data_IF_885999164011
#
_entry.id   IF_885999164011
#
_cell.length_a   1.000
_cell.length_b   1.000
_cell.length_c   1.000
_cell.angle_alpha   90.00
_cell.angle_beta   90.00
_cell.angle_gamma   90.00
#
_symmetry.space_group_name_H-M   'P 1'
#
loop_
_entity.id
_entity.type
_entity.pdbx_description
1 polymer ?
#
# COMPACT_ATOMS: atom_id res chain seq x y z
N UNK A 1 8.03 4.29 27.57
CA UNK A 1 8.03 4.41 26.47
C UNK A 1 8.11 4.07 25.68
N UNK A 2 8.08 2.79 25.77
CA UNK A 2 7.49 1.60 24.51
C UNK A 2 6.08 1.07 24.19
N UNK A 3 5.05 1.45 24.91
CA UNK A 3 4.18 1.05 24.40
C UNK A 3 3.04 1.87 23.67
N UNK A 4 3.47 3.32 23.46
CA UNK A 4 3.44 4.42 22.50
C UNK A 4 4.26 4.20 21.24
N UNK A 5 4.94 3.90 20.89
CA UNK A 5 5.72 3.13 19.86
C UNK A 5 5.20 2.37 18.83
N UNK A 6 4.69 0.89 19.94
CA UNK A 6 3.84 -0.19 19.09
C UNK A 6 2.68 0.22 18.89
N UNK A 7 1.63 1.08 19.41
CA UNK A 7 0.38 2.03 18.93
C UNK A 7 0.81 2.78 17.19
N UNK A 8 2.15 3.20 17.57
CA UNK A 8 2.09 4.05 15.78
C UNK A 8 2.13 3.09 15.07
N UNK A 9 3.12 2.25 15.58
CA UNK A 9 3.69 1.19 14.04
C UNK A 9 1.95 0.41 13.64
N UNK A 10 1.05 -0.04 14.67
CA UNK A 10 -0.17 -1.00 14.38
C UNK A 10 -0.99 0.43 13.21
N UNK A 11 -0.70 1.89 13.71
CA UNK A 11 -1.49 2.99 12.54
C UNK A 11 -1.35 3.18 11.30
N UNK A 12 0.23 2.37 11.18
CA UNK A 12 0.62 2.48 9.60
C UNK A 12 0.28 1.69 8.89
N UNK A 13 0.38 0.24 9.47
CA UNK A 13 -0.09 -1.21 8.84
C UNK A 13 -1.32 -1.89 9.27
N UNK A 14 -2.23 -0.70 9.40
CA UNK A 14 -4.11 -1.03 9.86
C UNK A 14 -4.11 0.55 8.37
N UNK A 15 -3.61 0.36 7.39
CA UNK A 15 -4.19 0.99 6.30
C UNK A 15 -5.87 0.15 6.40
N UNK A 16 -6.44 1.45 7.16
CA UNK A 16 -8.24 0.98 7.18
C UNK A 16 -8.37 -0.43 7.25
N UNK A 17 -8.93 -0.97 8.25
CA UNK A 17 -9.30 -1.99 8.29
C UNK A 17 -10.52 -1.69 7.59
N UNK A 18 -11.00 -1.90 6.83
CA UNK A 18 -12.32 -1.59 5.53
C UNK A 18 -13.13 -2.61 6.41
N UNK A 19 -14.11 -2.46 7.23
CA UNK A 19 -15.66 -3.14 7.38
C UNK A 19 -15.84 -2.76 6.06
N UNK A 20 -15.51 -3.63 5.39
CA UNK A 20 -16.44 -4.28 4.12
C UNK A 20 -17.48 -5.09 4.77
N UNK A 21 -18.71 -4.18 4.68
CA UNK A 21 -19.93 -5.08 4.55
C UNK A 21 -19.71 -5.14 2.98
N UNK A 22 -19.26 -6.24 2.87
CA UNK A 22 -18.24 -6.83 1.44
C UNK A 22 -20.10 -6.79 0.81
N UNK A 23 -19.93 -6.36 -0.43
CA UNK A 23 -20.88 -6.05 -1.37
C UNK A 23 -21.26 -8.38 -1.28
N UNK A 24 -21.18 -8.57 -1.09
CA UNK A 24 -21.27 -9.89 -1.20
C UNK A 24 -21.77 -10.34 -2.63
N UNK A 25 -22.54 -9.24 -3.17
CA UNK A 25 -22.80 -9.29 -4.76
C UNK A 25 -21.77 -9.40 -5.34
N UNK A 26 -20.70 -8.21 -5.11
CA UNK A 26 -19.11 -8.34 -6.37
C UNK A 26 -18.72 -9.79 -6.17
N UNK A 27 -18.18 -9.77 -4.54
CA UNK A 27 -17.95 -10.94 -4.62
C UNK A 27 -18.36 -12.25 -5.19
N UNK A 28 -19.57 -12.42 -5.13
CA UNK A 28 -20.23 -13.66 -6.18
C UNK A 28 -20.07 -13.59 -7.40
N UNK A 29 -20.42 -12.69 -8.00
CA UNK A 29 -20.04 -11.93 -9.76
C UNK A 29 -18.48 -12.68 -9.70
N UNK A 30 -17.57 -11.99 -9.11
CA UNK A 30 -16.41 -12.21 -9.04
C UNK A 30 -16.03 -13.89 -9.44
N UNK A 31 -16.64 -14.66 -8.49
CA UNK A 31 -16.66 -16.17 -7.95
C UNK A 31 -17.37 -16.98 -9.35
N UNK A 32 -18.27 -16.08 -9.39
CA UNK A 32 -19.16 -17.15 -11.13
C UNK A 32 -17.97 -16.50 -12.32
N UNK A 33 -17.47 -15.59 -12.39
CA UNK A 33 -16.51 -14.82 -13.93
C UNK A 33 -15.32 -15.85 -13.56
N UNK A 34 -15.13 -16.46 -12.15
CA UNK A 34 -13.98 -17.36 -12.32
C UNK A 34 -14.22 -19.07 -12.79
N UNK A 35 -14.74 -19.27 -12.19
CA UNK A 35 -15.85 -20.53 -12.59
C UNK A 35 -16.01 -20.81 -14.31
N UNK A 36 -16.16 -19.17 -14.95
CA UNK A 36 -16.38 -19.38 -15.91
C UNK A 36 -15.00 -19.45 -17.14
N UNK A 37 -14.04 -18.96 -16.66
CA UNK A 37 -12.67 -18.70 -17.09
C UNK A 37 -11.62 -19.64 -17.03
N UNK A 38 -11.35 -19.97 -18.69
CA UNK A 38 -10.15 -21.18 -18.53
C UNK A 38 -8.81 -20.65 -17.91
N UNK A 39 -7.69 -21.54 -18.25
CA UNK A 39 -6.59 -21.04 -17.58
C UNK A 39 -6.11 -19.97 -18.42
N UNK A 40 -5.68 -18.91 -18.56
CA UNK A 40 -5.47 -17.72 -19.14
C UNK A 40 -5.64 -16.42 -18.10
N UNK A 41 -4.95 -15.20 -18.79
CA UNK A 41 -4.31 -13.73 -18.09
C UNK A 41 -6.10 -13.03 -17.73
N UNK A 42 -7.47 -13.84 -18.14
CA UNK A 42 -8.42 -13.16 -17.81
C UNK A 42 -8.99 -13.95 -15.79
N UNK A 43 -8.45 -15.20 -15.79
CA UNK A 43 -8.47 -15.92 -14.86
C UNK A 43 -7.57 -15.07 -13.59
N UNK A 44 -6.14 -14.84 -13.99
CA UNK A 44 -5.18 -14.10 -12.89
C UNK A 44 -5.33 -12.86 -12.50
N UNK A 45 -6.42 -11.84 -13.90
CA UNK A 45 -6.97 -10.96 -13.07
C UNK A 45 -8.15 -11.18 -12.24
N UNK A 46 -8.85 -11.82 -12.16
CA UNK A 46 -10.22 -12.26 -11.65
C UNK A 46 -9.83 -13.14 -10.22
N UNK A 47 -8.93 -13.41 -10.06
CA UNK A 47 -8.29 -13.53 -8.80
C UNK A 47 -7.26 -12.73 -8.20
N UNK A 48 -7.01 -11.71 -8.81
CA UNK A 48 -6.41 -10.26 -8.36
C UNK A 48 -7.57 -9.56 -7.55
N UNK A 49 -8.49 -9.30 -8.48
CA UNK A 49 -9.98 -8.33 -8.63
C UNK A 49 -10.72 -9.28 -6.73
N UNK A 50 -10.66 -10.64 -6.59
CA UNK A 50 -11.09 -11.65 -5.26
C UNK A 50 -10.21 -11.07 -4.25
N UNK A 51 -8.90 -11.18 -4.62
CA UNK A 51 -8.23 -10.89 -3.39
C UNK A 51 -8.08 -9.74 -2.45
N UNK A 52 -8.55 -8.44 -3.72
CA UNK A 52 -8.84 -7.49 -3.23
C UNK A 52 -10.17 -7.03 -2.91
N UNK A 53 -11.17 -7.69 -2.74
CA UNK A 53 -12.39 -7.45 -1.94
C UNK A 53 -12.77 -8.55 -1.05
N UNK A 54 -11.46 -9.43 -0.89
CA UNK A 54 -11.39 -10.41 -0.01
C UNK A 54 -10.49 -9.98 1.26
N UNK A 55 -10.34 -8.37 1.22
CA UNK A 55 -9.54 -8.23 2.04
C UNK A 55 -10.04 -7.77 3.67
N UNK A 56 -11.46 -8.15 3.98
CA UNK A 56 -11.71 -8.29 5.26
C UNK A 56 -11.73 -9.73 5.65
N UNK A 57 -11.71 -10.53 4.98
CA UNK A 57 -11.78 -11.71 5.55
C UNK A 57 -10.58 -12.88 5.00
N UNK A 58 -9.25 -12.25 5.53
CA UNK A 58 -7.73 -12.78 5.81
C UNK A 58 -7.46 -14.50 5.54
N UNK A 59 -8.44 -15.30 6.02
CA UNK A 59 -8.37 -16.85 5.42
C UNK A 59 -8.87 -16.74 4.29
N UNK A 60 -9.59 -16.33 3.56
CA UNK A 60 -10.46 -16.41 2.72
C UNK A 60 -9.42 -15.82 1.26
N UNK A 61 -9.11 -14.74 1.39
CA UNK A 61 -8.13 -13.25 0.66
C UNK A 61 -6.73 -14.43 0.63
N UNK A 62 -6.02 -15.17 1.65
CA UNK A 62 -5.29 -15.93 1.30
C UNK A 62 -5.08 -17.04 0.65
N UNK A 63 -6.06 -17.61 0.78
CA UNK A 63 -6.34 -18.91 -0.29
C UNK A 63 -6.35 -18.38 -2.03
N UNK A 64 -6.67 -17.06 -2.06
CA UNK A 64 -6.82 -16.81 -3.34
C UNK A 64 -5.82 -16.29 -3.92
N UNK A 65 -4.63 -16.16 -3.04
CA UNK A 65 -3.57 -15.67 -3.06
C UNK A 65 -2.65 -16.22 -3.61
N UNK A 66 -2.66 -17.82 -3.35
CA UNK A 66 -2.39 -19.17 -3.07
C UNK A 66 -2.56 -19.57 -4.52
N UNK A 67 -4.17 -19.63 -5.08
CA UNK A 67 -4.61 -19.62 -5.98
C UNK A 67 -4.00 -19.09 -6.94
N UNK A 68 -4.01 -17.65 -7.07
CA UNK A 68 -2.92 -16.57 -7.67
C UNK A 68 -1.75 -17.35 -8.25
N UNK A 69 -1.29 -17.30 -7.50
CA UNK A 69 0.07 -17.75 -7.51
C UNK A 69 0.84 -19.29 -7.97
N UNK A 70 -0.21 -20.53 -7.59
CA UNK A 70 -0.10 -21.38 -8.36
C UNK A 70 -0.58 -21.34 -9.62
N UNK A 71 -1.58 -20.52 -10.20
CA UNK A 71 -2.40 -20.22 -12.18
C UNK A 71 -1.12 -19.42 -12.70
N UNK A 72 -0.38 -18.67 -11.96
CA UNK A 72 0.73 -17.51 -12.64
C UNK A 72 2.08 -18.46 -13.10
N UNK A 73 1.67 -19.64 -11.68
CA UNK A 73 3.14 -20.61 -12.00
C UNK A 73 2.56 -21.27 -13.59
N UNK A 74 1.60 -21.81 -13.01
CA UNK A 74 1.11 -22.88 -14.59
C UNK A 74 1.30 -22.23 -15.89
N UNK A 75 0.93 -21.22 -15.55
CA UNK A 75 0.83 -20.29 -16.89
C UNK A 75 2.59 -19.79 -17.37
N UNK A 76 3.57 -19.74 -16.47
CA UNK A 76 4.50 -18.94 -16.38
C UNK A 76 4.51 -17.34 -16.78
N UNK A 77 3.22 -16.37 -15.61
CA UNK A 77 3.15 -15.76 -16.28
C UNK A 77 3.83 -14.44 -14.66
N UNK A 78 5.40 -14.01 -15.27
CA UNK A 78 6.21 -13.84 -14.10
C UNK A 78 5.57 -12.39 -13.36
N UNK A 79 4.91 -11.79 -14.55
CA UNK A 79 3.82 -10.77 -13.77
C UNK A 79 2.83 -10.81 -12.81
N UNK A 80 1.87 -11.70 -13.06
CA UNK A 80 0.91 -12.41 -12.06
C UNK A 80 1.83 -13.35 -10.81
N UNK A 81 2.92 -13.55 -10.92
CA UNK A 81 3.82 -14.37 -10.06
C UNK A 81 4.14 -13.39 -9.24
N UNK A 82 4.88 -12.14 -9.40
CA UNK A 82 5.37 -11.18 -8.59
C UNK A 82 4.10 -10.33 -7.91
N UNK A 83 3.46 -10.39 -8.44
CA UNK A 83 1.71 -9.60 -7.58
C UNK A 83 1.29 -10.57 -6.27
N UNK A 84 1.93 -12.03 -6.62
CA UNK A 84 1.34 -13.11 -5.50
C UNK A 84 1.89 -13.00 -4.64
N UNK A 85 3.37 -12.54 -5.13
CA UNK A 85 4.59 -12.60 -3.70
C UNK A 85 4.33 -11.52 -2.71
N UNK A 86 3.31 -10.05 -3.89
CA UNK A 86 2.96 -8.75 -3.11
C UNK A 86 2.44 -8.97 -1.88
N UNK A 87 1.39 -9.79 -2.37
CA UNK A 87 0.20 -9.98 -1.90
C UNK A 87 0.62 -10.77 -0.56
N UNK A 88 0.91 -11.77 -0.37
CA UNK A 88 1.92 -12.49 0.55
C UNK A 88 2.82 -11.91 1.60
N UNK A 89 3.50 -10.52 0.93
CA UNK A 89 3.96 -9.78 2.07
C UNK A 89 3.27 -8.65 2.51
N UNK A 90 2.11 -8.55 2.46
CA UNK A 90 1.04 -7.75 2.75
C UNK A 90 0.50 -8.30 3.78
N UNK A 91 -0.01 -9.73 3.48
CA UNK A 91 -0.56 -11.34 4.67
C UNK A 91 0.52 -10.86 5.62
N UNK A 92 1.24 -11.04 5.43
CA UNK A 92 2.69 -11.19 6.33
C UNK A 92 2.93 -9.98 7.92
N UNK A 93 2.77 -8.90 6.77
CA UNK A 93 2.95 -7.43 7.65
C UNK A 93 1.28 -7.64 8.82
N UNK A 94 0.36 -7.94 8.16
CA UNK A 94 -1.01 -7.93 9.23
C UNK A 94 -0.99 -9.02 9.87
N UNK A 95 -0.25 -10.15 9.22
CA UNK A 95 -0.28 -11.16 10.75
C UNK A 95 1.68 -11.05 11.64
N UNK A 96 1.95 -10.07 11.50
CA UNK A 96 3.29 -9.44 12.09
C UNK A 96 4.45 -10.83 11.81
N UNK A 97 4.34 -11.39 11.02
CA UNK A 97 5.22 -12.79 10.45
C UNK A 97 6.26 -12.01 9.86
N UNK A 98 7.41 -11.45 10.18
CA UNK A 98 8.63 -11.03 9.89
C UNK A 98 9.85 -12.25 8.61
N UNK A 99 9.94 -13.12 9.40
CA UNK A 99 10.49 -13.87 8.45
C UNK A 99 9.93 -15.08 7.21
N UNK A 100 8.98 -14.97 7.37
CA UNK A 100 8.18 -15.27 6.14
C UNK A 100 8.08 -13.67 5.02
N UNK A 101 7.46 -13.01 5.73
CA UNK A 101 7.70 -11.24 4.81
C UNK A 101 9.06 -11.61 4.47
N UNK A 102 10.63 -11.61 4.84
CA UNK A 102 11.60 -11.78 4.11
C UNK A 102 11.67 -12.40 3.43
N UNK A 103 11.53 -13.50 2.89
CA UNK A 103 11.11 -14.95 2.41
C UNK A 103 10.62 -14.27 0.86
N UNK A 104 9.57 -13.82 1.18
CA UNK A 104 8.65 -13.16 -0.01
C UNK A 104 9.15 -12.14 -0.91
N UNK A 105 9.60 -11.32 0.18
CA UNK A 105 10.83 -10.23 -0.39
C UNK A 105 12.03 -10.44 -1.59
N UNK A 106 12.51 -11.66 -0.67
CA UNK A 106 13.61 -12.25 -1.59
C UNK A 106 13.08 -13.00 -2.88
N UNK A 107 12.17 -13.27 -3.00
CA UNK A 107 11.76 -14.09 -4.26
C UNK A 107 10.82 -12.36 -5.25
N UNK A 108 10.38 -11.92 -4.82
CA UNK A 108 9.56 -10.69 -5.41
C UNK A 108 10.48 -9.77 -6.32
N UNK A 109 11.58 -9.24 -5.00
CA UNK A 109 12.69 -7.93 -5.61
C UNK A 109 13.68 -8.38 -7.31
N UNK A 110 14.31 -9.72 -6.86
CA UNK A 110 14.71 -10.04 -7.94
C UNK A 110 14.53 -10.43 -8.90
N UNK A 111 13.27 -11.14 -8.87
CA UNK A 111 12.85 -11.33 -10.22
C UNK A 111 11.65 -10.20 -11.19
N UNK A 112 11.18 -9.44 -10.42
CA UNK A 112 10.90 -7.89 -11.05
C UNK A 112 11.75 -7.10 -11.33
N UNK A 113 13.17 -6.93 -11.01
CA UNK A 113 14.17 -6.61 -11.55
C UNK A 113 14.36 -7.27 -12.82
N UNK A 114 14.73 -8.43 -12.80
CA UNK A 114 14.55 -9.23 -13.91
C UNK A 114 14.00 -8.83 -15.21
N UNK A 115 12.68 -8.72 -14.98
CA UNK A 115 11.50 -8.54 -15.90
C UNK A 115 11.27 -7.50 -15.64
N UNK A 116 11.92 -6.21 -15.19
CA UNK A 116 12.15 -4.83 -15.32
C UNK A 116 10.08 -4.63 -15.21
N UNK A 117 9.85 -5.32 -14.16
CA UNK A 117 8.63 -4.41 -13.94
C UNK A 117 8.94 -3.50 -12.44
N UNK A 118 9.33 -2.66 -12.78
CA UNK A 118 9.78 -1.42 -11.90
C UNK A 118 8.43 -0.66 -10.89
N UNK A 119 7.24 -1.04 -10.96
CA UNK A 119 6.55 -0.73 -10.24
C UNK A 119 6.92 -1.70 -8.71
N UNK A 120 6.77 -2.78 -9.32
CA UNK A 120 7.11 -3.84 -8.30
C UNK A 120 8.32 -3.81 -7.24
N UNK A 121 8.59 -3.92 -8.35
CA UNK A 121 10.70 -3.27 -7.49
C UNK A 121 10.39 -2.67 -6.40
N UNK A 122 9.71 -1.13 -6.64
CA UNK A 122 9.85 -0.26 -5.75
C UNK A 122 9.05 -0.21 -4.61
N UNK A 123 7.53 -0.82 -4.65
CA UNK A 123 6.88 -1.47 -3.72
C UNK A 123 7.49 -2.76 -3.27
N UNK A 124 7.88 -3.40 -3.65
CA UNK A 124 9.21 -4.28 -2.81
C UNK A 124 10.27 -3.84 -1.89
N UNK A 125 10.78 -2.59 -2.41
CA UNK A 125 12.06 -2.36 -2.03
C UNK A 125 11.33 -1.21 -0.92
N UNK A 126 10.06 -0.53 -0.72
CA UNK A 126 9.51 0.14 0.19
C UNK A 126 8.95 -1.18 1.39
N UNK A 127 8.56 -2.31 0.98
CA UNK A 127 8.27 -3.56 1.85
C UNK A 127 9.28 -3.65 3.08
N UNK A 128 10.64 -3.56 1.71
CA UNK A 128 11.87 -4.30 2.85
C UNK A 128 12.18 -2.71 3.83
N UNK A 129 11.94 -1.41 3.51
CA UNK A 129 12.67 0.05 4.21
C UNK A 129 11.54 -0.55 5.53
N UNK A 130 9.87 -0.90 5.66
CA UNK A 130 9.36 -1.11 6.53
C UNK A 130 9.36 -2.33 7.39
N UNK A 131 9.77 -3.13 6.42
CA UNK A 131 10.70 -4.25 7.31
C UNK A 131 11.83 -3.90 8.64
N UNK A 132 12.97 -3.37 7.79
CA UNK A 132 13.68 -2.61 8.57
C UNK A 132 13.20 -1.56 9.86
N UNK A 133 12.18 -0.88 10.02
CA UNK A 133 11.31 -0.31 10.80
C UNK A 133 10.93 -1.18 11.93
N UNK A 134 10.35 -1.89 11.32
CA UNK A 134 9.73 -3.30 12.61
C UNK A 134 10.85 -4.28 13.05
N UNK A 135 11.95 -4.22 12.71
CA UNK A 135 13.62 -4.57 13.20
C UNK A 135 13.81 -3.67 13.75
N UNK A 136 13.53 -2.34 14.37
CA UNK A 136 14.28 -1.37 14.82
C UNK A 136 15.46 -0.75 14.61
N UNK A 137 15.72 -1.19 13.00
CA UNK A 137 17.27 -1.30 12.90
C UNK A 137 16.98 0.30 11.56
N UNK A 138 16.91 1.32 12.75
CA UNK A 138 16.84 2.83 11.86
C UNK A 138 18.19 3.48 11.63
N UNK A 139 19.31 2.97 11.69
CA UNK A 139 20.56 3.42 11.28
C UNK A 139 20.46 3.45 9.79
N UNK A 140 20.28 2.79 8.45
CA UNK A 140 20.56 2.13 7.20
C UNK A 140 18.82 2.59 6.70
N UNK A 141 17.70 3.24 7.30
CA UNK A 141 16.80 3.51 6.98
C UNK A 141 16.51 4.67 5.83
N UNK A 142 17.92 5.72 5.90
CA UNK A 142 17.92 6.97 5.68
C UNK A 142 18.33 6.82 4.36
N UNK A 143 19.59 5.78 4.18
CA UNK A 143 20.38 5.76 3.16
C UNK A 143 19.64 4.34 2.22
N UNK A 144 19.50 3.74 2.59
CA UNK A 144 17.89 3.04 2.11
C UNK A 144 16.91 3.79 1.22
N UNK A 145 16.27 4.32 1.84
CA UNK A 145 15.07 5.40 1.27
C UNK A 145 15.56 6.05 0.10
N UNK A 146 16.97 7.03 0.52
CA UNK A 146 17.56 7.87 -0.57
C UNK A 146 18.24 6.98 -1.72
N UNK A 147 18.82 5.47 -1.34
CA UNK A 147 18.62 4.95 -2.39
C UNK A 147 18.14 3.95 -3.81
N UNK A 148 16.73 4.19 -2.93
CA UNK A 148 16.04 3.97 -3.41
C UNK A 148 15.39 5.35 -4.61
N UNK A 149 15.62 6.30 -4.11
CA UNK A 149 15.21 7.70 -4.71
C UNK A 149 15.70 8.32 -6.12
N UNK A 150 17.20 7.93 -5.98
CA UNK A 150 18.20 7.89 -7.14
C UNK A 150 17.92 6.33 -7.92
N UNK A 151 17.91 5.57 -7.70
CA UNK A 151 17.26 4.45 -8.33
C UNK A 151 16.17 4.79 -9.26
N UNK A 152 15.11 5.07 -8.65
CA UNK A 152 13.24 5.56 -9.27
C UNK A 152 14.22 6.45 -10.25
N UNK A 153 14.67 7.87 -9.67
CA UNK A 153 14.91 9.29 -10.30
C UNK A 153 16.06 8.66 -11.52
N UNK A 154 17.04 7.58 -11.78
CA UNK A 154 17.55 6.95 -13.10
C UNK A 154 16.81 6.15 -14.12
N UNK A 155 15.72 5.73 -13.22
CA UNK A 155 14.72 4.78 -14.10
C UNK A 155 13.88 5.66 -14.88
N UNK A 156 13.54 7.05 -14.15
CA UNK A 156 12.06 8.17 -14.89
C UNK A 156 10.88 7.06 -14.09
N UNK A 157 11.05 6.80 -13.17
CA UNK A 157 9.89 5.55 -12.79
C UNK A 157 8.80 7.04 -11.53
N UNK A 158 8.31 7.51 -12.38
CA UNK A 158 7.38 8.73 -11.12
C UNK A 158 6.95 7.64 -9.96
N UNK A 159 6.04 6.42 -9.80
CA UNK A 159 5.56 6.22 -8.93
C UNK A 159 6.94 5.40 -7.52
N UNK A 160 7.86 5.07 -8.29
CA UNK A 160 8.92 4.85 -7.33
C UNK A 160 9.67 6.23 -6.85
N UNK A 161 9.59 7.15 -7.30
CA UNK A 161 9.93 8.84 -6.96
C UNK A 161 8.98 8.58 -5.54
N UNK A 162 7.67 8.74 -5.70
CA UNK A 162 6.93 8.69 -4.76
C UNK A 162 6.97 8.15 -3.85
N UNK A 163 7.20 6.72 -4.17
CA UNK A 163 7.23 5.67 -2.91
C UNK A 163 8.46 5.88 -1.97
N UNK A 164 9.41 6.46 -2.79
CA UNK A 164 10.92 6.95 -2.09
C UNK A 164 10.95 8.06 -1.23
N UNK A 165 9.71 8.79 -1.58
CA UNK A 165 9.86 10.34 -0.76
C UNK A 165 8.65 9.50 0.65
N UNK A 166 7.93 8.84 0.44
CA UNK A 166 7.47 8.30 1.77
C UNK A 166 8.22 7.48 2.73
N UNK A 167 9.07 6.55 1.76
CA UNK A 167 10.25 6.21 2.27
C UNK A 167 11.29 6.59 3.54
N UNK A 168 11.25 7.76 2.84
CA UNK A 168 12.33 8.67 3.48
C UNK A 168 11.59 9.50 4.55
N UNK A 169 10.89 9.92 4.01
CA UNK A 169 9.44 10.22 5.25
C UNK A 169 8.79 10.07 6.54
N UNK A 170 9.12 8.48 6.06
CA UNK A 170 8.84 7.40 7.38
C UNK A 170 10.56 7.42 7.92
N UNK A 171 11.98 7.48 7.22
CA UNK A 171 12.98 7.32 8.17
C UNK A 171 12.88 8.59 9.32
N UNK A 172 13.44 9.79 8.52
CA UNK A 172 12.34 10.70 9.39
C UNK A 172 11.16 11.25 10.79
N UNK A 173 10.43 10.43 10.18
CA UNK A 173 9.56 10.32 11.71
C UNK A 173 9.77 9.38 12.32
N UNK A 174 10.26 8.14 12.04
CA UNK A 174 10.61 7.17 13.53
C UNK A 174 12.26 7.98 13.94
N UNK A 175 13.12 8.68 13.29
CA UNK A 175 13.97 9.48 13.78
C UNK A 175 13.88 10.52 14.67
N UNK A 176 12.53 11.25 14.45
CA UNK A 176 11.98 12.29 15.32
C UNK A 176 12.48 13.15 14.78
N UNK A 177 12.40 13.59 13.19
CA UNK A 177 12.44 14.65 12.31
C UNK A 177 10.99 15.14 11.78
N UNK A 178 9.93 15.25 12.61
CA UNK A 178 8.77 15.35 11.86
C UNK A 178 8.78 16.18 10.87
N UNK A 179 9.33 17.61 11.16
CA UNK A 179 9.11 18.45 10.06
C UNK A 179 9.63 18.59 9.06
N UNK A 180 10.72 17.72 8.89
CA UNK A 180 11.10 16.94 7.20
C UNK A 180 10.44 15.80 6.46
N UNK A 181 9.63 14.87 7.72
CA UNK A 181 8.71 14.06 7.19
C UNK A 181 7.80 14.64 6.26
N UNK A 182 7.43 15.64 7.07
CA UNK A 182 6.23 16.84 6.17
C UNK A 182 6.19 17.07 4.67
N UNK A 183 7.76 17.82 4.95
CA UNK A 183 8.50 17.76 3.37
C UNK A 183 8.58 17.14 2.89
N UNK A 184 8.75 16.02 2.88
CA UNK A 184 8.93 14.85 1.98
C UNK A 184 7.62 14.27 1.70
N UNK A 185 6.76 14.33 2.51
CA UNK A 185 5.31 13.68 1.98
C UNK A 185 4.79 15.09 1.08
N UNK A 186 4.90 15.56 1.49
CA UNK A 186 4.42 17.43 0.64
C UNK A 186 4.82 17.11 -1.17
N UNK A 187 6.29 16.41 -0.68
CA UNK A 187 6.72 16.33 -2.50
C UNK A 187 5.74 15.11 -2.93
N UNK A 188 5.59 14.02 -2.33
CA UNK A 188 5.50 12.42 -2.53
C UNK A 188 3.67 12.86 -3.25
N UNK A 189 2.84 13.61 -2.02
CA UNK A 189 1.88 14.63 -2.71
C UNK A 189 1.81 14.87 -3.47
N UNK A 190 2.18 16.15 -4.07
CA UNK A 190 2.18 16.77 -5.11
C UNK A 190 2.72 16.01 -6.51
N UNK A 191 3.48 14.84 -6.64
CA UNK A 191 3.75 14.23 -7.66
C UNK A 191 2.72 13.06 -7.76
N UNK A 192 1.89 12.80 -6.39
CA UNK A 192 0.69 11.75 -6.74
C UNK A 192 -0.57 11.84 -7.15
N UNK A 193 -0.71 12.84 -7.39
CA UNK A 193 -1.86 13.78 -8.35
C UNK A 193 -1.52 13.70 -9.89
N UNK A 194 -0.14 13.62 -10.36
CA UNK A 194 -0.08 13.51 -11.78
C UNK A 194 -0.92 12.27 -12.39
N UNK A 195 -0.62 10.77 -11.07
CA UNK A 195 -1.53 9.62 -11.13
C UNK A 195 -3.26 9.59 -11.14
N UNK A 196 -3.91 9.05 -12.09
CA UNK A 196 -5.02 8.87 -11.67
C UNK A 196 -4.99 7.42 -10.63
N UNK A 197 -4.23 7.28 -9.39
CA UNK A 197 -4.04 6.52 -8.65
C UNK A 197 -4.83 7.03 -7.20
N UNK A 198 -5.65 6.90 -6.62
CA UNK A 198 -6.47 7.45 -5.53
C UNK A 198 -5.61 6.60 -4.65
N UNK A 199 -5.12 5.47 -4.63
CA UNK A 199 -4.91 4.87 -3.24
C UNK A 199 -3.89 5.40 -2.60
N UNK A 200 -2.60 5.87 -4.09
CA UNK A 200 -1.55 6.36 -3.51
C UNK A 200 -1.23 7.40 -2.67
N UNK A 201 -2.42 8.75 -3.33
CA UNK A 201 -2.46 10.19 -3.06
C UNK A 201 -3.48 9.82 -1.78
N UNK A 202 -4.13 8.76 -1.39
CA UNK A 202 -4.90 8.96 -0.18
C UNK A 202 -3.98 8.27 0.98
N UNK A 203 -2.73 7.46 0.99
CA UNK A 203 -2.02 6.83 1.72
C UNK A 203 -1.41 7.88 1.97
N UNK A 204 -0.92 8.97 1.32
CA UNK A 204 0.32 9.93 1.78
C UNK A 204 -0.70 10.87 2.29
N UNK A 205 -1.63 11.53 1.57
CA UNK A 205 -2.71 11.97 2.74
C UNK A 205 -2.73 11.78 4.15
N UNK A 206 -2.92 10.63 4.72
CA UNK A 206 -3.40 9.65 5.92
C UNK A 206 -2.16 9.83 6.40
N UNK A 207 -0.55 10.25 5.63
CA UNK A 207 0.80 10.38 6.14
C UNK A 207 0.51 11.51 6.68
N UNK A 208 0.13 12.63 6.00
CA UNK A 208 0.35 13.79 6.41
C UNK A 208 -0.62 14.52 7.42
N UNK A 209 -1.23 13.66 7.69
CA UNK A 209 -2.46 14.12 8.51
C UNK A 209 -1.72 13.49 9.68
N UNK A 210 -1.43 12.74 10.04
CA UNK A 210 -0.42 12.20 10.97
C UNK A 210 0.68 13.07 11.39
N UNK A 211 1.59 13.61 10.28
CA UNK A 211 2.43 14.52 10.93
C UNK A 211 1.99 15.75 11.50
N UNK A 212 0.93 16.26 10.52
CA UNK A 212 0.67 17.44 10.64
C UNK A 212 -0.40 17.67 12.17
N UNK A 213 -0.59 16.81 12.74
CA UNK A 213 -0.80 16.09 14.29
C UNK A 213 -0.14 15.87 14.91
N UNK A 214 1.11 15.66 14.55
CA UNK A 214 2.70 15.42 15.43
C UNK A 214 2.91 16.64 16.06
N UNK A 215 2.90 17.89 15.01
CA UNK A 215 3.42 19.31 14.84
C UNK A 215 2.46 19.71 15.51
N UNK A 216 0.81 19.60 15.69
CA UNK A 216 0.19 20.44 16.00
C UNK A 216 -0.34 21.44 15.49
N UNK A 217 0.49 21.56 13.95
CA UNK A 217 -0.09 22.41 12.67
C UNK A 217 -1.64 22.14 12.32
N UNK A 218 -2.82 22.78 13.27
CA UNK A 218 -3.98 22.52 12.46
C UNK A 218 -4.68 22.94 11.45
N UNK A 219 -4.37 23.96 11.26
CA UNK A 219 -3.86 24.35 9.59
C UNK A 219 -3.63 23.78 8.52
N UNK A 220 -2.66 23.15 8.46
CA UNK A 220 -2.00 22.17 8.04
C UNK A 220 -3.15 21.19 7.99
N UNK A 221 -3.20 20.32 9.32
CA UNK A 221 -4.18 19.13 9.56
C UNK A 221 -5.72 19.68 8.84
N UNK A 222 -6.09 21.07 8.79
CA UNK A 222 -7.40 21.55 8.45
C UNK A 222 -7.82 21.16 6.83
N UNK A 223 -6.26 21.33 5.95
CA UNK A 223 -6.47 21.78 4.40
C UNK A 223 -5.98 19.93 4.24
N UNK A 224 -5.27 19.17 4.80
CA UNK A 224 -5.43 17.76 4.22
C UNK A 224 -6.54 16.83 4.27
N UNK A 225 -7.26 17.61 5.10
CA UNK A 225 -8.94 16.82 5.57
C UNK A 225 -9.62 17.33 4.25
N UNK A 226 -9.56 18.56 4.05
CA UNK A 226 -10.09 18.59 2.70
C UNK A 226 -10.13 18.29 1.51
N UNK A 227 -8.72 18.37 1.69
CA UNK A 227 -7.91 17.79 0.29
C UNK A 227 -8.16 16.01 0.12
N UNK A 228 -8.74 15.29 1.41
CA UNK A 228 -8.99 14.04 1.51
C UNK A 228 -10.98 13.91 0.74
N UNK A 229 -11.29 15.22 1.70
CA UNK A 229 -12.87 14.89 0.93
C UNK A 229 -12.95 15.18 -0.64
N UNK A 230 -11.82 15.81 -1.22
CA UNK A 230 -12.07 16.19 -2.62
C UNK A 230 -11.82 14.84 -3.56
N UNK A 231 -10.79 14.06 -2.91
CA UNK A 231 -10.08 12.85 -3.83
C UNK A 231 -10.77 12.07 -3.46
N UNK A 232 -11.97 11.71 -2.28
CA UNK A 232 -13.04 10.87 -2.15
C UNK A 232 -14.08 10.94 -3.16
N UNK A 233 -14.59 12.32 -3.44
CA UNK A 233 -15.46 13.17 -4.19
C UNK A 233 -15.14 12.51 -5.65
N UNK A 234 -14.08 12.79 -5.74
CA UNK A 234 -13.36 12.98 -7.55
C UNK A 234 -13.83 11.29 -7.55
N UNK A 235 -13.41 10.44 -6.83
CA UNK A 235 -13.35 8.93 -6.91
C UNK A 235 -14.60 9.05 -6.96
N UNK A 236 -16.00 9.00 -6.15
CA UNK A 236 -17.05 8.41 -6.48
C UNK A 236 -17.22 8.88 -7.70
N UNK A 237 -17.23 10.20 -8.29
CA UNK A 237 -17.91 10.00 -9.65
C UNK A 237 -17.04 9.58 -10.25
N UNK A 238 -16.30 8.72 -10.29
CA UNK A 238 -15.66 7.86 -10.90
C UNK A 238 -15.89 6.23 -11.10
N UNK A 239 -16.16 5.98 -9.88
CA UNK A 239 -16.96 4.73 -9.33
C UNK A 239 -18.14 4.73 -8.27
N UNK A 240 -19.50 5.62 -8.76
CA UNK A 240 -20.28 5.22 -8.13
C UNK A 240 -20.60 4.45 -7.13
N UNK A 241 -20.58 2.80 -7.32
CA UNK A 241 -20.51 1.69 -6.76
C UNK A 241 -19.90 1.78 -5.27
N UNK A 242 -18.60 2.44 -5.24
CA UNK A 242 -17.97 2.39 -4.43
C UNK A 242 -18.03 3.35 -3.17
N UNK A 243 -19.54 4.49 -3.62
CA UNK A 243 -19.62 5.49 -2.56
C UNK A 243 -19.94 5.19 -1.25
N UNK A 244 -20.44 4.03 -0.72
CA UNK A 244 -20.37 3.94 0.97
C UNK A 244 -18.92 3.10 1.26
N UNK A 245 -18.38 2.96 0.15
CA UNK A 245 -16.99 2.44 1.04
C UNK A 245 -16.05 3.42 1.31
N UNK A 246 -16.28 4.75 0.43
CA UNK A 246 -15.44 5.55 -0.06
C UNK A 246 -15.90 6.82 1.47
N UNK A 247 -17.19 6.46 1.97
CA UNK A 247 -17.71 7.64 2.76
C UNK A 247 -17.07 6.93 4.39
N UNK A 248 -17.44 5.68 4.45
CA UNK A 248 -16.49 5.28 5.79
C UNK A 248 -15.11 5.36 6.07
N UNK A 249 -14.65 5.67 4.92
CA UNK A 249 -13.12 5.87 4.64
C UNK A 249 -12.79 7.37 5.45
N UNK A 250 -13.38 8.21 4.78
CA UNK A 250 -13.31 9.43 5.45
C UNK A 250 -13.99 9.80 6.90
N UNK A 251 -14.97 8.94 7.30
CA UNK A 251 -15.53 8.59 8.53
C UNK A 251 -14.64 8.37 9.77
N UNK A 252 -14.21 6.96 9.33
CA UNK A 252 -12.99 6.62 10.39
C UNK A 252 -11.50 7.70 10.38
N UNK A 253 -11.23 8.00 9.45
CA UNK A 253 -10.42 9.24 9.06
C UNK A 253 -10.94 10.46 10.59
N UNK A 254 -12.44 10.88 10.52
CA UNK A 254 -12.65 12.02 11.23
C UNK A 254 -12.81 11.55 12.78
N UNK A 255 -13.28 10.13 13.20
CA UNK A 255 -13.91 9.79 14.40
C UNK A 255 -12.61 9.38 15.41
N UNK A 256 -11.52 9.12 14.19
CA UNK A 256 -10.19 8.96 15.21
C UNK A 256 -9.56 10.39 15.54
N UNK A 257 -9.82 11.08 15.11
CA UNK A 257 -9.28 12.51 15.46
C UNK A 257 -10.17 13.16 16.77
#
# INVERSE_FOLDING_TARGET
MNKIILLLSWMFLGGVAYVYAGDSSAKEILMQKLESTGHDTLRLKTLCELVDVCKPEPIVRKQYVDELLKEAESQKDNLYKCRAYLYHIYICFNENNREELRKWLDLLVPLAKKEKYYDLVFWGEQCDIDLLVLNESFEELEDRATDMLHEAQALKNNKGIVLAYQSIARAYRVTGRVKQAGDMLEKAYAQSLEFNDYTISADINSSLIMVYKLLKDYPGLLKCIQERERIIQNEIRRQPDMEQMLHLDFFYLYVSY
#
